data_IF_112579612021
#
_entry.id   IF_112579612021
#
_cell.length_a   1.000
_cell.length_b   1.000
_cell.length_c   1.000
_cell.angle_alpha   90.00
_cell.angle_beta   90.00
_cell.angle_gamma   90.00
#
_symmetry.space_group_name_H-M   'P 1'
#
loop_
_entity.id
_entity.type
_entity.pdbx_description
1 polymer ?
#
# COMPACT_ATOMS: atom_id res chain seq x y z
N UNK A 1 -23.06 -6.89 -24.91
CA UNK A 1 -22.29 -6.71 -23.48
C UNK A 1 -21.66 -5.13 -23.67
N UNK A 2 -22.17 -4.30 -22.47
CA UNK A 2 -21.94 -2.76 -22.79
C UNK A 2 -20.63 -2.24 -22.67
N UNK A 3 -20.20 -1.17 -23.43
CA UNK A 3 -18.71 -1.24 -23.24
C UNK A 3 -18.39 -0.62 -21.70
N UNK A 4 -19.01 -0.12 -21.56
CA UNK A 4 -18.89 0.51 -19.90
C UNK A 4 -18.52 -0.74 -18.88
N UNK A 5 -19.21 -1.79 -19.19
CA UNK A 5 -19.36 -3.31 -18.01
C UNK A 5 -17.66 -4.36 -18.46
N UNK A 6 -17.50 -3.78 -19.42
CA UNK A 6 -15.59 -4.16 -20.08
C UNK A 6 -14.79 -2.96 -19.21
N UNK A 7 -15.29 -1.99 -19.18
CA UNK A 7 -13.62 -1.05 -18.25
C UNK A 7 -13.69 -1.81 -16.65
N UNK A 8 -14.83 -1.63 -16.60
CA UNK A 8 -15.20 -1.83 -14.83
C UNK A 8 -14.54 -3.20 -14.60
N UNK A 9 -14.52 -4.13 -15.93
CA UNK A 9 -13.95 -5.47 -15.59
C UNK A 9 -12.69 -5.61 -15.64
N UNK A 10 -11.88 -4.31 -16.25
CA UNK A 10 -10.55 -4.29 -16.56
C UNK A 10 -10.55 -4.04 -15.38
N UNK A 11 -10.81 -2.65 -14.76
CA UNK A 11 -10.21 -1.78 -13.86
C UNK A 11 -10.43 -2.82 -12.27
N UNK A 12 -11.39 -3.60 -11.89
CA UNK A 12 -11.57 -4.78 -11.06
C UNK A 12 -9.98 -5.77 -11.27
N UNK A 13 -9.61 -6.05 -11.90
CA UNK A 13 -8.33 -6.95 -12.30
C UNK A 13 -7.43 -6.21 -11.87
N UNK A 14 -7.41 -4.85 -12.72
CA UNK A 14 -5.95 -3.84 -12.09
C UNK A 14 -6.14 -3.65 -10.71
N UNK A 15 -6.98 -3.15 -10.04
CA UNK A 15 -7.03 -3.34 -8.31
C UNK A 15 -6.59 -4.27 -7.31
N UNK A 16 -7.48 -5.55 -8.29
CA UNK A 16 -7.04 -6.55 -7.33
C UNK A 16 -5.77 -6.92 -7.73
N UNK A 17 -4.93 -6.84 -8.40
CA UNK A 17 -3.38 -7.15 -8.69
C UNK A 17 -2.92 -5.83 -8.25
N UNK A 18 -3.16 -4.66 -8.04
CA UNK A 18 -2.84 -3.78 -6.88
C UNK A 18 -2.78 -3.94 -5.64
N UNK A 19 -3.71 -4.96 -4.92
CA UNK A 19 -4.20 -5.44 -3.59
C UNK A 19 -3.04 -6.47 -3.36
N UNK A 20 -2.71 -7.43 -4.65
CA UNK A 20 -2.21 -8.62 -4.41
C UNK A 20 -0.33 -8.51 -4.32
N UNK A 21 0.10 -7.65 -4.68
CA UNK A 21 0.81 -7.46 -4.70
C UNK A 21 1.35 -6.16 -3.43
N UNK A 22 0.44 -5.52 -2.97
CA UNK A 22 0.36 -4.66 -2.20
C UNK A 22 0.49 -5.43 -0.34
N UNK A 23 -0.38 -7.06 -0.85
CA UNK A 23 -0.31 -7.77 0.17
C UNK A 23 1.18 -8.91 0.17
N UNK A 24 1.58 -8.64 -0.78
CA UNK A 24 3.04 -9.68 -0.93
C UNK A 24 4.24 -8.63 -0.44
N UNK A 25 4.17 -7.12 -0.28
CA UNK A 25 4.92 -6.03 -0.05
C UNK A 25 5.07 -6.80 1.63
N UNK A 26 3.30 -5.86 2.13
CA UNK A 26 3.50 -6.52 3.42
C UNK A 26 3.23 -7.85 4.07
N UNK A 27 3.63 -8.92 3.84
CA UNK A 27 3.54 -10.08 3.59
C UNK A 27 5.39 -10.92 3.44
N UNK A 28 6.00 -9.57 2.94
CA UNK A 28 7.40 -10.20 2.49
C UNK A 28 8.37 -9.87 3.97
N UNK A 29 9.28 -10.78 4.21
CA UNK A 29 10.42 -10.64 4.85
C UNK A 29 10.92 -9.19 4.92
N UNK A 30 11.71 -9.29 5.92
CA UNK A 30 11.82 -7.64 6.07
C UNK A 30 12.95 -7.20 5.17
N UNK A 31 13.94 -8.23 4.87
CA UNK A 31 15.18 -7.73 3.92
C UNK A 31 14.39 -7.77 2.31
N UNK A 32 13.30 -7.94 1.73
CA UNK A 32 12.48 -7.98 0.96
C UNK A 32 11.88 -6.59 0.75
N UNK A 33 11.36 -6.27 2.16
CA UNK A 33 10.50 -5.11 2.10
C UNK A 33 11.58 -3.91 2.26
N UNK A 34 12.29 -3.89 2.73
CA UNK A 34 13.41 -2.62 2.54
C UNK A 34 13.94 -2.74 1.25
N UNK A 35 14.73 -4.06 0.43
CA UNK A 35 15.01 -4.51 -0.68
C UNK A 35 13.88 -3.79 -2.32
N UNK A 36 12.81 -3.93 -1.88
CA UNK A 36 11.94 -3.34 -2.91
C UNK A 36 11.55 -1.72 -3.14
N UNK A 37 11.71 -1.08 -2.14
CA UNK A 37 11.21 0.30 -2.27
C UNK A 37 12.69 0.91 -2.46
N UNK A 38 12.14 2.37 -2.80
CA UNK A 38 13.70 3.47 -3.21
C UNK A 38 13.81 3.46 -1.61
N UNK A 39 15.43 4.07 -1.23
CA UNK A 39 15.91 3.92 -0.47
C UNK A 39 15.70 5.64 0.39
N UNK A 40 14.68 6.55 -0.63
CA UNK A 40 14.47 8.10 0.25
C UNK A 40 13.19 7.94 1.01
N UNK A 41 12.44 6.85 0.20
CA UNK A 41 10.85 6.78 1.23
C UNK A 41 11.38 6.46 2.70
N UNK A 42 10.04 6.76 3.56
CA UNK A 42 10.32 6.32 5.02
C UNK A 42 9.57 4.71 4.87
N UNK A 43 9.93 3.39 4.72
CA UNK A 43 10.28 2.18 4.29
C UNK A 43 8.28 1.95 5.09
N UNK A 44 8.63 1.89 6.35
CA UNK A 44 7.54 1.32 7.52
C UNK A 44 6.50 1.96 6.54
N UNK A 45 5.92 3.38 6.57
CA UNK A 45 5.08 3.97 6.04
C UNK A 45 4.61 3.93 4.60
N UNK A 46 5.42 3.63 4.02
CA UNK A 46 5.45 3.48 2.45
C UNK A 46 4.55 2.05 1.97
N UNK A 47 5.26 1.16 2.78
CA UNK A 47 4.48 -0.29 3.26
C UNK A 47 3.21 -0.27 3.64
N UNK A 48 2.71 0.55 4.24
CA UNK A 48 1.15 0.76 5.11
C UNK A 48 0.69 1.38 4.13
N UNK A 49 0.84 2.78 3.41
CA UNK A 49 0.22 3.58 2.41
C UNK A 49 0.01 3.21 0.77
N UNK A 50 0.78 2.13 0.46
CA UNK A 50 0.75 1.29 -0.67
C UNK A 50 -0.20 0.48 -0.69
N UNK A 51 -0.59 -0.36 0.83
CA UNK A 51 -1.65 -1.40 1.28
C UNK A 51 -3.22 -0.34 1.68
N UNK A 52 -3.04 0.54 2.17
CA UNK A 52 -4.70 1.28 2.10
C UNK A 52 -4.71 1.57 0.85
N UNK A 53 -4.25 2.77 0.04
CA UNK A 53 -4.43 3.13 -1.30
C UNK A 53 -4.56 1.94 -1.96
N UNK A 54 -4.21 0.55 -2.05
CA UNK A 54 -5.02 -0.54 -3.11
C UNK A 54 -5.89 -0.77 -2.41
N UNK A 55 -6.48 -1.05 -0.86
CA UNK A 55 -7.21 -1.12 -0.20
C UNK A 55 -8.94 -0.19 -0.20
N UNK A 56 -8.60 1.23 -0.48
CA UNK A 56 -10.06 1.83 -1.03
C UNK A 56 -10.62 1.06 -2.03
N UNK A 57 -9.83 0.73 -3.18
CA UNK A 57 -10.42 -0.20 -4.56
C UNK A 57 -10.98 -1.97 -4.03
N UNK A 58 -11.11 -2.07 -3.18
CA UNK A 58 -11.36 -3.26 -2.86
C UNK A 58 -12.86 -3.68 -2.49
N UNK A 59 -14.20 -2.40 -2.64
CA UNK A 59 -15.47 -2.60 -2.65
C UNK A 59 -15.58 -3.02 -4.26
N UNK A 60 -14.58 -2.38 -5.32
CA UNK A 60 -15.13 -2.89 -6.71
C UNK A 60 -14.79 -4.06 -6.95
N UNK A 61 -13.80 -4.38 -6.15
CA UNK A 61 -12.90 -6.00 -6.64
C UNK A 61 -14.11 -6.79 -6.23
N UNK A 62 -15.20 -6.88 -4.97
CA UNK A 62 -15.92 -7.38 -4.05
C UNK A 62 -16.96 -7.33 -5.28
N UNK A 63 -17.18 -5.94 -5.39
CA UNK A 63 -18.77 -6.05 -6.36
C UNK A 63 -18.41 -6.63 -7.62
N UNK A 64 -17.39 -6.81 -8.10
CA UNK A 64 -17.66 -7.58 -9.67
C UNK A 64 -17.06 -8.65 -9.07
N UNK A 65 -17.11 -9.27 -8.00
CA UNK A 65 -17.16 -10.85 -7.95
C UNK A 65 -15.53 -11.21 -7.98
N UNK A 66 -14.68 -10.70 -7.79
CA UNK A 66 -13.26 -11.06 -7.93
C UNK A 66 -12.63 -11.65 -6.12
N UNK A 67 -13.32 -11.51 -5.19
CA UNK A 67 -13.33 -11.52 -4.10
C UNK A 67 -14.43 -11.89 -3.34
N UNK A 68 -14.61 -13.11 -2.13
CA UNK A 68 -15.64 -13.35 -1.73
C UNK A 68 -15.43 -12.16 -0.26
N UNK A 69 -16.93 -12.12 0.22
CA UNK A 69 -17.30 -11.30 1.16
C UNK A 69 -15.95 -11.38 2.56
N UNK A 70 -16.02 -13.01 2.68
CA UNK A 70 -14.84 -13.74 3.53
C UNK A 70 -13.68 -13.04 3.26
N UNK A 71 -13.02 -12.88 2.55
CA UNK A 71 -11.50 -12.41 1.89
C UNK A 71 -11.51 -10.80 1.94
N UNK A 72 -12.55 -10.46 1.54
CA UNK A 72 -12.74 -8.83 2.30
C UNK A 72 -12.34 -8.43 2.99
N UNK A 73 -13.21 -9.21 4.23
CA UNK A 73 -13.05 -9.07 5.62
C UNK A 73 -11.74 -9.14 6.28
N UNK A 74 -10.73 -10.04 5.67
CA UNK A 74 -9.51 -10.48 6.03
C UNK A 74 -8.93 -8.84 5.49
N UNK A 75 -8.95 -9.06 4.34
CA UNK A 75 -8.28 -7.16 3.60
C UNK A 75 -8.60 -6.27 4.77
N UNK A 76 -9.92 -5.75 5.09
CA UNK A 76 -10.31 -5.27 6.46
C UNK A 76 -9.57 -5.13 7.36
N UNK A 77 -9.54 -6.34 7.88
CA UNK A 77 -8.38 -7.24 9.46
C UNK A 77 -7.48 -6.25 9.15
N UNK A 78 -6.94 -6.41 8.39
CA UNK A 78 -5.07 -5.78 7.99
C UNK A 78 -5.19 -4.57 7.84
N UNK A 79 -6.48 -3.52 7.32
CA UNK A 79 -6.18 -2.09 7.27
C UNK A 79 -6.41 -1.50 8.73
N UNK A 80 -6.99 -2.27 9.25
CA UNK A 80 -7.82 -1.88 10.77
C UNK A 80 -6.72 -2.40 11.94
N UNK A 81 -5.69 -2.86 11.27
CA UNK A 81 -4.39 -3.51 12.31
C UNK A 81 -3.25 -2.23 12.45
N UNK A 82 -3.52 -1.93 10.99
CA UNK A 82 -2.22 -0.24 10.49
C UNK A 82 -2.89 0.64 10.91
N UNK A 83 -4.25 1.15 10.89
CA UNK A 83 -5.10 1.93 11.41
C UNK A 83 -4.43 2.30 12.85
N UNK A 84 -4.77 1.20 14.05
CA UNK A 84 -4.40 0.80 14.97
C UNK A 84 -3.41 1.41 15.38
N UNK A 85 -2.17 1.32 14.74
CA UNK A 85 -0.90 1.22 14.79
C UNK A 85 -0.57 2.78 14.55
N UNK A 86 -1.44 3.25 14.14
CA UNK A 86 -1.30 4.94 13.88
C UNK A 86 -1.59 6.29 14.79
N UNK A 87 -0.85 6.72 14.72
CA UNK A 87 -0.67 8.30 16.18
C UNK A 87 0.06 8.70 16.85
N UNK A 88 0.58 9.65 17.09
CA UNK A 88 1.40 10.19 17.93
C UNK A 88 2.00 9.65 18.92
N UNK A 89 1.25 8.74 19.61
CA UNK A 89 1.47 7.91 20.92
C UNK A 89 2.10 6.61 20.13
N UNK A 90 2.11 5.92 19.03
CA UNK A 90 2.66 4.82 18.47
C UNK A 90 3.46 5.15 17.47
N UNK A 91 4.48 6.19 17.34
CA UNK A 91 5.16 6.32 16.16
C UNK A 91 6.63 5.78 16.81
N UNK A 92 6.74 4.88 17.17
CA UNK A 92 7.75 4.13 17.92
C UNK A 92 7.94 2.46 17.02
N UNK A 93 6.16 2.13 16.51
CA UNK A 93 6.08 0.82 15.88
C UNK A 93 6.56 1.17 14.42
N UNK A 94 6.40 2.92 13.89
CA UNK A 94 6.82 3.13 13.05
C UNK A 94 8.27 2.69 12.13
N UNK A 95 8.78 2.23 13.13
CA UNK A 95 10.41 2.53 12.80
C UNK A 95 10.66 1.20 12.43
N UNK A 96 12.50 1.39 11.38
CA UNK A 96 12.95 0.22 10.74
C UNK A 96 13.19 -0.67 12.12
N UNK A 97 13.55 -0.50 12.96
CA UNK A 97 14.21 -1.50 14.45
C UNK A 97 12.35 -2.30 14.32
N UNK A 98 11.32 -1.63 14.81
CA UNK A 98 10.09 -2.17 15.26
C UNK A 98 9.45 -2.98 13.82
N UNK A 99 9.60 -2.36 12.51
CA UNK A 99 9.47 -3.22 11.24
C UNK A 99 10.04 -4.76 11.19
N UNK A 100 11.24 -4.83 11.35
CA UNK A 100 12.64 -6.10 11.55
C UNK A 100 11.92 -6.76 13.01
N UNK A 101 11.76 -6.14 13.61
CA UNK A 101 11.79 -7.16 15.41
C UNK A 101 10.43 -6.99 16.11
N UNK A 102 9.32 -6.00 15.79
CA UNK A 102 8.53 -5.59 16.51
C UNK A 102 7.20 -7.24 16.55
N UNK A 103 6.99 -7.02 17.05
CA UNK A 103 5.44 -8.03 17.51
C UNK A 103 4.46 -7.61 16.57
N UNK A 104 4.06 -6.58 16.15
CA UNK A 104 3.28 -6.09 15.40
C UNK A 104 3.26 -6.51 13.91
N UNK A 105 4.39 -5.79 13.44
CA UNK A 105 4.92 -6.03 12.21
C UNK A 105 4.72 -7.60 11.80
N UNK A 106 5.39 -8.30 12.81
CA UNK A 106 5.12 -9.54 12.76
C UNK A 106 4.05 -10.38 12.51
N UNK A 107 2.79 -9.73 13.39
CA UNK A 107 1.88 -10.32 13.11
C UNK A 107 0.97 -9.78 11.93
N UNK A 108 1.37 -8.32 11.35
CA UNK A 108 0.83 -7.76 9.88
C UNK A 108 1.14 -8.96 8.75
N UNK A 109 2.65 -9.44 8.94
CA UNK A 109 3.28 -10.61 8.48
C UNK A 109 2.53 -11.33 7.95
N UNK A 110 2.61 -12.25 9.48
CA UNK A 110 1.38 -13.22 9.17
C UNK A 110 -0.17 -13.38 8.74
N UNK A 111 -0.27 -11.98 9.24
CA UNK A 111 -1.88 -11.75 8.52
C UNK A 111 -1.94 -11.81 6.75
N UNK A 112 -0.98 -11.11 6.76
CA UNK A 112 -1.15 -11.18 4.95
C UNK A 112 -0.84 -12.19 4.20
N UNK A 113 0.49 -13.09 5.06
CA UNK A 113 0.36 -14.43 4.10
C UNK A 113 -0.90 -15.19 4.15
N UNK A 114 -1.59 -15.34 5.12
CA UNK A 114 -2.61 -15.93 5.70
C UNK A 114 -4.27 -15.50 4.59
N UNK A 115 -4.12 -14.84 4.53
CA UNK A 115 -4.92 -13.42 3.28
C UNK A 115 -4.57 -13.99 2.57
N UNK A 116 -2.90 -13.90 1.94
CA UNK A 116 -2.78 -14.22 0.41
C UNK A 116 -3.16 -16.14 0.24
N UNK A 117 -2.87 -16.76 0.95
CA UNK A 117 -3.43 -18.20 0.96
C UNK A 117 -4.90 -18.49 0.42
N UNK A 118 -5.82 -17.81 1.25
CA UNK A 118 -7.15 -17.89 1.59
C UNK A 118 -7.67 -17.26 0.13
N UNK A 119 -6.61 -16.21 -0.08
CA UNK A 119 -7.08 -15.72 -1.71
C UNK A 119 -6.29 -16.84 -2.75
N UNK A 120 -5.94 -17.89 -2.64
CA UNK A 120 -5.43 -18.77 -3.29
C UNK A 120 -4.02 -17.97 -4.36
N UNK A 121 -3.39 -17.09 -3.58
CA UNK A 121 -1.96 -16.48 -4.14
C UNK A 121 -0.63 -16.73 -3.56
N UNK A 122 0.22 -17.00 -3.94
CA UNK A 122 1.76 -17.16 -3.30
C UNK A 122 1.66 -15.67 -2.82
N UNK A 123 2.76 -16.34 -1.41
CA UNK A 123 3.98 -15.37 -1.47
C UNK A 123 4.74 -15.45 -2.49
N UNK A 124 5.12 -14.58 -3.04
CA UNK A 124 6.01 -13.83 -4.71
C UNK A 124 6.77 -12.92 -3.78
N UNK A 125 8.04 -11.92 -4.52
CA UNK A 125 8.21 -10.68 -4.71
C UNK A 125 7.93 -9.90 -5.04
N UNK A 126 7.37 -8.96 -4.15
CA UNK A 126 6.15 -8.26 -5.06
C UNK A 126 6.94 -7.63 -6.14
N UNK A 127 5.70 -7.60 -7.17
CA UNK A 127 6.17 -6.51 -8.17
C UNK A 127 5.43 -4.96 -7.87
N UNK A 128 5.91 -3.74 -7.77
CA UNK A 128 5.58 -2.68 -7.84
C UNK A 128 5.46 -1.71 -9.11
N UNK A 129 5.45 -2.18 -10.02
CA UNK A 129 5.63 -1.35 -11.50
C UNK A 129 4.54 -0.59 -11.70
N UNK A 130 3.64 -0.43 -11.38
CA UNK A 130 2.52 0.39 -10.97
C UNK A 130 2.80 2.11 -9.97
N UNK A 131 3.84 1.46 -9.12
CA UNK A 131 3.96 2.80 -8.33
C UNK A 131 5.06 3.86 -9.23
N UNK A 132 5.06 5.01 -8.78
CA UNK A 132 6.15 5.98 -9.59
C UNK A 132 6.71 6.47 -8.17
N UNK A 133 7.67 6.96 -7.91
CA UNK A 133 8.48 7.27 -6.96
C UNK A 133 9.01 8.74 -7.84
N UNK A 134 8.70 9.96 -7.34
CA UNK A 134 9.26 11.24 -7.51
C UNK A 134 10.49 11.67 -6.76
N UNK A 135 12.08 11.59 -7.17
CA UNK A 135 12.59 11.78 -6.22
C UNK A 135 12.94 13.29 -6.31
N UNK A 136 12.79 13.91 -5.09
CA UNK A 136 13.17 15.64 -5.03
C UNK A 136 14.99 15.73 -5.45
N UNK A 137 15.25 15.24 -5.91
CA UNK A 137 16.63 16.12 -6.36
C UNK A 137 16.29 16.69 -7.87
N UNK A 138 14.92 17.45 -7.78
CA UNK A 138 14.54 18.33 -8.46
C UNK A 138 14.14 19.25 -7.80
N UNK A 139 14.24 19.53 -6.79
CA UNK A 139 13.37 20.74 -6.01
C UNK A 139 14.88 21.53 -5.48
N UNK A 140 16.45 21.54 -6.12
CA UNK A 140 17.65 22.38 -6.29
C UNK A 140 17.18 23.55 -6.82
N UNK A 141 16.18 23.43 -7.72
CA UNK A 141 15.99 24.71 -8.73
C UNK A 141 15.21 25.47 -7.74
N UNK A 142 16.15 26.88 -7.69
CA UNK A 142 14.46 27.45 -6.55
C UNK A 142 13.13 28.48 -7.43
N UNK A 143 12.32 28.40 -7.54
CA UNK A 143 11.31 29.01 -8.51
C UNK A 143 11.71 30.56 -8.73
N UNK A 144 12.49 30.37 -9.75
CA UNK A 144 13.24 31.93 -10.05
C UNK A 144 12.15 32.40 -10.89
N UNK A 145 11.04 32.98 -10.34
CA UNK A 145 10.11 33.58 -11.29
C UNK A 145 8.81 33.88 -10.27
N UNK A 146 8.07 33.83 -9.16
CA UNK A 146 7.23 34.46 -8.83
C UNK A 146 7.59 36.15 -7.79
N UNK A 147 7.13 36.84 -8.26
CA UNK A 147 6.91 38.20 -7.40
C UNK A 147 5.50 37.75 -7.01
N UNK A 148 5.99 38.01 -5.92
CA UNK A 148 4.39 38.93 -5.29
C UNK A 148 4.72 39.74 -4.87
N UNK A 149 3.66 40.19 -5.37
CA UNK A 149 3.40 41.82 -5.37
C UNK A 149 2.95 41.92 -4.37
N UNK A 150 3.45 42.81 -3.09
CA UNK A 150 3.08 43.27 -2.32
C UNK A 150 2.04 44.09 -1.71
N UNK A 151 1.25 44.85 -2.73
CA UNK A 151 0.11 45.96 -2.65
C UNK A 151 -1.04 45.31 -3.67
N UNK A 152 -1.78 44.78 -2.63
CA UNK A 152 -3.53 44.23 -3.27
C UNK A 152 -4.07 43.96 -2.61
N UNK A 153 -4.95 45.53 -2.18
CA UNK A 153 -6.45 45.76 -1.66
C UNK A 153 -6.24 46.51 -0.28
#
# INVERSE_FOLDING_TARGET
>A
MNPQDSHAAKDAVRFLHELIESLRLLGSDFDVQVGVLPKFVHIPDEIALTYGDAFLLADQVLSAGRITQGQYSRLKEIDDVLDSMSGHDYAELWTLEAMQNGPEWKRLRSMARETLQELGMPLLRPNLDWLTYASSRFADSPLDGIKFDPDGG
#
